data_IF_001855272037
#
_entry.id   IF_001855272037
#
_cell.length_a   1.000
_cell.length_b   1.000
_cell.length_c   1.000
_cell.angle_alpha   90.00
_cell.angle_beta   90.00
_cell.angle_gamma   90.00
#
_symmetry.space_group_name_H-M   'P 1'
#
loop_
_entity.id
_entity.type
_entity.pdbx_description
1 polymer ?
#
# COMPACT_ATOMS: atom_id res chain seq x y z
N UNK A 1 12.36 -15.67 -18.87
CA UNK A 1 10.61 -15.90 -20.22
C UNK A 1 10.99 -17.38 -20.70
N UNK A 2 10.19 -18.52 -20.80
CA UNK A 2 10.11 -19.64 -20.92
C UNK A 2 10.16 -20.14 -22.48
N UNK A 3 8.43 -19.50 -23.23
CA UNK A 3 8.05 -19.75 -24.25
C UNK A 3 7.59 -18.59 -25.26
N UNK A 4 7.56 -17.65 -24.52
CA UNK A 4 6.63 -16.46 -25.06
C UNK A 4 7.56 -15.10 -24.63
N UNK A 5 7.83 -14.18 -25.85
CA UNK A 5 8.61 -13.55 -25.96
C UNK A 5 7.65 -11.45 -26.23
N UNK A 6 8.14 -10.76 -26.18
CA UNK A 6 7.86 -9.45 -27.27
C UNK A 6 8.80 -9.84 -28.87
N UNK A 7 7.90 -9.30 -29.96
CA UNK A 7 8.55 -9.77 -30.83
C UNK A 7 7.93 -8.35 -32.15
N UNK A 8 8.41 -7.98 -32.74
CA UNK A 8 7.61 -7.02 -33.89
C UNK A 8 6.69 -7.38 -35.13
N UNK A 9 6.07 -7.02 -35.33
CA UNK A 9 4.97 -7.55 -36.19
C UNK A 9 5.54 -8.44 -37.22
N UNK A 10 6.51 -7.76 -38.23
CA UNK A 10 7.10 -8.34 -39.19
C UNK A 10 7.88 -9.71 -38.78
N UNK A 11 8.62 -9.50 -37.32
CA UNK A 11 9.76 -10.82 -37.15
C UNK A 11 8.66 -11.65 -36.77
N UNK A 12 7.59 -11.64 -35.88
CA UNK A 12 6.37 -12.73 -35.88
C UNK A 12 5.85 -13.12 -36.48
N UNK A 13 5.55 -12.38 -37.80
CA UNK A 13 5.03 -12.94 -39.16
C UNK A 13 5.92 -13.64 -40.03
N UNK A 14 7.02 -13.53 -40.03
CA UNK A 14 8.10 -13.80 -40.68
C UNK A 14 8.80 -15.29 -40.18
N UNK A 15 8.68 -15.54 -38.85
CA UNK A 15 9.60 -16.41 -38.10
C UNK A 15 8.12 -17.61 -38.27
N UNK A 16 7.20 -16.93 -38.57
CA UNK A 16 5.30 -17.40 -37.88
C UNK A 16 5.87 -19.02 -36.99
N UNK A 17 5.69 -20.38 -37.64
CA UNK A 17 5.65 -21.76 -36.74
C UNK A 17 7.11 -22.35 -36.84
N UNK A 18 8.21 -21.53 -37.37
CA UNK A 18 9.54 -22.19 -37.29
C UNK A 18 10.18 -22.30 -36.17
N UNK A 19 11.18 -22.87 -35.69
CA UNK A 19 12.06 -22.47 -34.73
C UNK A 19 13.05 -21.44 -34.75
N UNK A 20 12.80 -20.68 -33.55
CA UNK A 20 13.92 -19.43 -33.22
C UNK A 20 15.50 -19.90 -33.45
N UNK A 21 16.09 -21.05 -33.41
CA UNK A 21 16.93 -21.59 -34.50
C UNK A 21 17.05 -21.50 -35.83
N UNK A 22 16.24 -22.39 -35.94
CA UNK A 22 16.29 -22.11 -37.84
C UNK A 22 16.10 -21.22 -38.22
N UNK A 23 15.38 -20.02 -37.34
CA UNK A 23 14.75 -18.64 -38.28
C UNK A 23 15.65 -17.66 -38.40
N UNK A 24 16.95 -17.89 -36.97
CA UNK A 24 18.08 -16.92 -36.81
C UNK A 24 19.41 -17.92 -36.93
N UNK A 25 19.41 -18.91 -37.88
CA UNK A 25 20.96 -19.44 -38.21
C UNK A 25 21.68 -18.53 -38.80
N UNK A 26 21.30 -17.86 -39.56
CA UNK A 26 22.52 -16.69 -40.27
C UNK A 26 22.52 -15.92 -39.36
N UNK A 27 22.27 -15.54 -38.10
CA UNK A 27 22.18 -14.53 -37.14
C UNK A 27 22.58 -15.29 -35.23
N UNK A 28 23.62 -15.29 -35.42
CA UNK A 28 24.14 -16.33 -34.02
C UNK A 28 24.11 -15.55 -33.07
N UNK A 29 24.41 -14.10 -33.53
CA UNK A 29 24.57 -13.41 -32.17
C UNK A 29 23.24 -12.82 -31.74
N UNK A 30 22.06 -12.71 -32.08
CA UNK A 30 20.87 -12.60 -32.02
C UNK A 30 20.22 -13.29 -31.21
N UNK A 31 20.54 -14.88 -31.30
CA UNK A 31 20.08 -16.01 -30.86
C UNK A 31 20.64 -16.06 -29.79
N UNK A 32 21.79 -16.46 -29.67
CA UNK A 32 22.52 -16.25 -28.65
C UNK A 32 22.14 -15.60 -27.56
N UNK A 33 21.50 -13.66 -27.89
CA UNK A 33 21.45 -13.01 -26.81
C UNK A 33 19.71 -13.23 -26.74
N UNK A 34 18.80 -13.63 -27.42
CA UNK A 34 17.67 -14.49 -26.93
C UNK A 34 17.72 -16.12 -26.07
N UNK A 35 18.64 -16.62 -26.73
CA UNK A 35 18.58 -17.33 -25.45
C UNK A 35 19.20 -17.04 -24.17
N UNK A 36 20.28 -16.41 -24.00
CA UNK A 36 20.63 -16.13 -23.09
C UNK A 36 19.45 -15.43 -22.33
N UNK A 37 18.65 -14.43 -23.00
CA UNK A 37 17.59 -14.17 -21.98
C UNK A 37 16.47 -15.04 -21.42
N UNK A 38 16.21 -15.72 -22.48
CA UNK A 38 15.24 -16.82 -22.16
C UNK A 38 15.96 -17.99 -20.69
N UNK A 39 17.34 -17.83 -20.83
CA UNK A 39 17.61 -19.01 -19.85
C UNK A 39 17.79 -17.96 -17.98
N UNK A 40 17.15 -17.27 -18.31
CA UNK A 40 17.37 -15.84 -17.18
C UNK A 40 16.72 -16.09 -15.70
N UNK A 41 17.15 -16.47 -14.85
CA UNK A 41 16.18 -16.80 -13.62
C UNK A 41 15.03 -15.80 -13.25
N UNK A 42 13.62 -16.00 -13.08
CA UNK A 42 12.97 -15.78 -12.75
C UNK A 42 13.15 -15.27 -11.05
N UNK A 43 14.05 -14.99 -10.32
CA UNK A 43 14.53 -14.54 -8.98
C UNK A 43 13.33 -14.12 -8.58
N UNK A 44 12.87 -12.72 -8.99
CA UNK A 44 11.79 -12.15 -7.99
C UNK A 44 10.65 -13.32 -8.21
N UNK A 45 9.96 -13.72 -9.28
CA UNK A 45 9.19 -14.62 -9.26
C UNK A 45 9.19 -15.81 -8.49
N UNK A 46 10.04 -16.14 -8.71
CA UNK A 46 10.99 -17.43 -7.15
C UNK A 46 10.60 -16.86 -6.09
N UNK A 47 10.89 -15.31 -5.52
CA UNK A 47 10.67 -15.27 -4.15
C UNK A 47 9.38 -14.61 -3.57
N UNK A 48 8.92 -14.42 -4.89
CA UNK A 48 7.23 -14.21 -4.12
C UNK A 48 6.57 -15.96 -4.47
N UNK A 49 6.60 -16.86 -5.02
CA UNK A 49 6.31 -17.90 -4.86
C UNK A 49 6.74 -18.68 -3.93
N UNK A 50 7.70 -18.73 -3.52
CA UNK A 50 8.29 -19.31 -2.32
C UNK A 50 7.67 -18.77 -1.23
N UNK A 51 7.67 -17.39 -0.92
CA UNK A 51 6.70 -16.88 -0.26
C UNK A 51 5.55 -17.28 0.17
N UNK A 52 4.95 -17.15 -0.81
CA UNK A 52 3.73 -18.20 -1.05
C UNK A 52 3.16 -19.36 -0.31
N UNK A 53 4.28 -20.60 -1.08
CA UNK A 53 4.27 -21.84 -0.36
C UNK A 53 4.37 -21.96 0.86
N UNK A 54 5.16 -20.77 1.68
CA UNK A 54 5.52 -20.69 2.94
C UNK A 54 4.15 -20.27 3.55
N UNK A 55 3.75 -19.47 3.04
CA UNK A 55 2.60 -18.91 4.20
C UNK A 55 1.60 -19.85 4.00
N UNK A 56 1.27 -20.70 3.01
CA UNK A 56 -0.30 -21.66 2.74
C UNK A 56 0.32 -22.60 3.85
N UNK A 57 1.46 -23.45 3.79
CA UNK A 57 2.32 -24.36 4.74
C UNK A 57 1.93 -23.78 6.16
N UNK A 58 2.58 -22.59 6.23
CA UNK A 58 1.79 -22.33 7.70
C UNK A 58 0.67 -22.01 8.18
N UNK A 59 -0.13 -21.82 6.91
CA UNK A 59 -1.63 -21.79 7.43
C UNK A 59 -2.52 -23.17 7.72
N UNK A 60 -2.24 -23.87 6.82
CA UNK A 60 -2.47 -25.53 6.89
C UNK A 60 -1.94 -26.06 8.99
N UNK A 61 -1.19 -25.33 9.30
CA UNK A 61 -0.57 -25.98 10.38
C UNK A 61 -1.49 -25.49 11.73
N UNK A 62 -2.30 -24.20 11.38
CA UNK A 62 -3.50 -24.08 12.52
C UNK A 62 -4.85 -24.91 12.12
N UNK A 63 -4.56 -25.71 11.52
CA UNK A 63 -6.05 -26.96 11.12
C UNK A 63 -7.22 -26.28 10.87
N UNK A 64 -7.18 -25.18 10.14
CA UNK A 64 -8.15 -24.29 9.69
C UNK A 64 -8.68 -24.86 8.38
N UNK A 65 -9.63 -24.91 7.67
CA UNK A 65 -10.10 -24.88 6.52
C UNK A 65 -9.91 -23.77 5.64
N UNK A 66 -9.24 -23.20 4.67
CA UNK A 66 -8.69 -22.49 3.68
C UNK A 66 -8.92 -22.44 2.60
N UNK A 67 -9.32 -21.68 1.74
CA UNK A 67 -9.00 -21.60 0.53
C UNK A 67 -8.02 -21.08 -0.17
N UNK A 68 -7.28 -20.94 -1.70
CA UNK A 68 -6.71 -20.11 -2.02
C UNK A 68 -6.69 -19.46 -3.95
N UNK A 69 -7.14 -18.52 -4.00
CA UNK A 69 -7.38 -18.08 -5.23
C UNK A 69 -6.32 -17.62 -6.55
N UNK A 70 -6.33 -17.93 -7.77
CA UNK A 70 -5.07 -16.77 -8.62
C UNK A 70 -5.78 -15.65 -8.40
N UNK A 71 -4.99 -14.64 -9.21
CA UNK A 71 -5.52 -13.29 -9.50
C UNK A 71 -6.62 -13.26 -10.55
N UNK A 72 -6.09 -14.49 -11.34
CA UNK A 72 -7.14 -14.33 -12.63
C UNK A 72 -8.47 -14.72 -12.32
N UNK A 73 -9.08 -15.76 -11.12
CA UNK A 73 -10.10 -16.08 -10.67
C UNK A 73 -10.51 -15.00 -9.84
N UNK A 74 -9.67 -14.42 -8.83
CA UNK A 74 -10.31 -13.29 -8.63
C UNK A 74 -11.14 -12.15 -9.40
N UNK A 75 -10.38 -11.70 -10.56
CA UNK A 75 -11.00 -11.00 -11.83
C UNK A 75 -12.15 -11.38 -12.43
N UNK A 76 -12.38 -12.24 -12.82
CA UNK A 76 -13.23 -13.58 -13.14
C UNK A 76 -14.40 -13.50 -11.94
N UNK A 77 -14.38 -13.87 -11.01
CA UNK A 77 -15.51 -13.44 -9.98
C UNK A 77 -16.13 -11.92 -9.95
N UNK A 78 -15.32 -10.90 -9.87
CA UNK A 78 -15.31 -9.80 -9.57
C UNK A 78 -16.09 -9.07 -11.24
N UNK A 79 -15.36 -9.59 -12.09
CA UNK A 79 -16.54 -9.11 -13.49
C UNK A 79 -17.43 -9.56 -13.54
N UNK A 80 -17.91 -10.81 -13.37
CA UNK A 80 -19.19 -11.61 -13.61
C UNK A 80 -20.15 -10.73 -12.62
N UNK A 81 -19.35 -10.11 -11.43
CA UNK A 81 -20.59 -9.66 -10.55
C UNK A 81 -20.74 -7.88 -10.88
N UNK A 82 -20.47 -7.67 -12.35
CA UNK A 82 -19.78 -5.93 -12.57
C UNK A 82 -19.00 -5.17 -11.28
N UNK A 83 -18.59 -6.01 -10.41
CA UNK A 83 -18.10 -4.75 -9.22
C UNK A 83 -16.55 -4.13 -9.71
N UNK A 84 -16.30 -3.20 -9.13
CA UNK A 84 -15.28 -1.94 -9.56
C UNK A 84 -13.84 -2.53 -9.12
N UNK A 85 -12.97 -2.17 -9.49
CA UNK A 85 -11.85 -2.95 -9.06
C UNK A 85 -10.96 -2.23 -7.91
N UNK A 86 -11.18 -2.51 -6.95
CA UNK A 86 -11.01 -2.37 -5.28
C UNK A 86 -10.51 -2.98 -4.56
N UNK A 87 -9.24 -3.12 -3.57
CA UNK A 87 -8.64 -4.14 -2.44
C UNK A 87 -9.77 -4.65 -1.80
N UNK A 88 -10.95 -3.94 -1.32
CA UNK A 88 -11.69 -4.97 -0.32
C UNK A 88 -12.37 -5.77 -1.36
N UNK A 89 -13.52 -5.34 -2.58
CA UNK A 89 -13.79 -5.86 -3.80
C UNK A 89 -12.89 -7.33 -4.29
N UNK A 90 -11.84 -7.22 -4.61
CA UNK A 90 -11.01 -8.36 -4.56
C UNK A 90 -11.08 -8.83 -3.34
N UNK A 91 -10.70 -8.95 -2.35
CA UNK A 91 -10.69 -9.44 -1.62
C UNK A 91 -12.02 -10.60 -0.90
N UNK A 92 -12.69 -9.87 -1.64
CA UNK A 92 -14.29 -11.11 -1.38
C UNK A 92 -14.94 -11.54 -2.33
N UNK A 93 -13.90 -11.45 -3.54
CA UNK A 93 -13.53 -12.14 -4.20
C UNK A 93 -12.61 -13.20 -4.90
N UNK A 94 -11.96 -13.45 -3.92
CA UNK A 94 -10.76 -14.61 -3.72
C UNK A 94 -11.29 -15.80 -3.96
N UNK A 95 -10.70 -17.30 -4.42
CA UNK A 95 -11.22 -18.03 -4.19
C UNK A 95 -12.63 -18.93 -5.17
N UNK A 96 -12.66 -20.24 -5.27
CA UNK A 96 -14.25 -20.62 -5.58
C UNK A 96 -14.92 -20.65 -4.87
N UNK A 97 -15.22 -20.49 -3.84
CA UNK A 97 -16.18 -20.25 -2.35
C UNK A 97 -16.63 -18.78 -2.64
N UNK A 98 -16.68 -17.96 -3.26
CA UNK A 98 -17.35 -16.84 -3.75
C UNK A 98 -18.50 -16.82 -4.11
N UNK A 99 -19.69 -16.14 -3.60
CA UNK A 99 -21.38 -16.79 -4.20
C UNK A 99 -20.78 -16.17 -5.35
N UNK A 100 -22.19 -16.73 -6.19
CA UNK A 100 -22.53 -15.85 -7.13
C UNK A 100 -22.89 -14.47 -7.32
N UNK A 101 -23.60 -14.43 -6.28
CA UNK A 101 -23.73 -12.80 -6.07
C UNK A 101 -23.79 -12.24 -4.34
N UNK A 102 -22.79 -10.80 -4.44
CA UNK A 102 -22.22 -10.46 -3.17
C UNK A 102 -23.44 -9.46 -3.13
N UNK A 103 -23.96 -9.61 -1.96
CA UNK A 103 -24.88 -8.31 -1.55
C UNK A 103 -23.72 -6.95 -1.26
N UNK A 104 -23.33 -6.03 -1.29
CA UNK A 104 -22.35 -5.18 -1.05
C UNK A 104 -23.57 -3.55 -0.17
N UNK A 105 -23.74 -3.55 0.75
CA UNK A 105 -24.14 -2.88 1.70
C UNK A 105 -23.62 -1.62 1.90
N UNK A 106 -22.22 -1.78 1.94
CA UNK A 106 -20.98 -0.44 2.35
C UNK A 106 -20.83 -0.02 1.40
N UNK A 107 -21.82 1.56 1.50
CA UNK A 107 -21.59 2.20 0.37
C UNK A 107 -20.07 2.97 0.53
N UNK A 108 -19.93 3.25 1.78
CA UNK A 108 -18.47 4.15 2.08
C UNK A 108 -17.56 3.24 3.34
N UNK A 109 -16.73 2.90 2.71
CA UNK A 109 -15.61 2.19 4.02
C UNK A 109 -15.01 3.38 4.72
N UNK A 110 -14.41 2.61 5.84
CA UNK A 110 -13.74 3.61 6.89
C UNK A 110 -12.29 3.50 6.18
N UNK A 111 -12.00 4.81 5.67
CA UNK A 111 -10.52 4.79 5.30
C UNK A 111 -9.86 5.09 6.41
N UNK A 112 -8.99 3.35 6.50
CA UNK A 112 -7.78 3.40 7.35
C UNK A 112 -5.92 4.19 7.30
N UNK A 113 -5.15 4.51 7.66
CA UNK A 113 -3.86 4.18 7.15
C UNK A 113 -3.06 3.96 7.98
N UNK A 114 -2.49 3.04 8.02
CA UNK A 114 -1.29 2.94 9.00
C UNK A 114 -0.21 3.60 9.26
N UNK A 115 -0.10 4.91 9.99
CA UNK A 115 1.20 5.49 10.08
C UNK A 115 2.39 4.89 10.41
N UNK A 116 2.48 4.06 11.33
CA UNK A 116 3.76 3.45 11.98
C UNK A 116 4.16 4.61 12.99
N UNK A 117 5.40 3.49 13.45
CA UNK A 117 6.19 3.98 14.32
C UNK A 117 6.74 6.02 14.78
N UNK A 118 6.58 6.49 14.33
CA UNK A 118 7.02 7.92 13.95
C UNK A 118 8.46 7.85 13.48
N UNK A 119 9.04 9.21 13.91
CA UNK A 119 10.37 9.27 13.04
C UNK A 119 11.10 9.36 14.34
N UNK A 120 12.30 7.81 13.84
CA UNK A 120 13.50 7.70 14.72
C UNK A 120 14.71 8.85 14.07
N UNK A 121 14.47 9.81 13.46
CA UNK A 121 15.50 10.60 13.89
C UNK A 121 15.37 11.64 15.33
N UNK A 122 16.56 11.60 16.00
CA UNK A 122 16.03 12.25 17.98
C UNK A 122 16.11 13.84 17.02
N UNK A 123 16.50 14.42 16.37
CA UNK A 123 17.46 15.54 16.07
C UNK A 123 16.97 16.05 14.43
N UNK A 124 16.54 16.93 14.57
CA UNK A 124 16.19 17.24 12.84
C UNK A 124 17.76 18.38 12.39
N UNK A 125 17.95 17.72 11.30
CA UNK A 125 19.37 18.07 10.48
C UNK A 125 18.98 19.60 9.70
N UNK A 126 19.81 20.50 9.10
CA UNK A 126 20.09 20.84 8.24
C UNK A 126 20.19 20.41 7.14
N UNK A 127 20.41 21.07 5.71
CA UNK A 127 20.60 20.48 4.56
C UNK A 127 22.39 19.72 4.54
N UNK A 128 22.97 20.37 5.32
CA UNK A 128 24.54 19.91 5.29
C UNK A 128 24.88 18.94 6.50
N UNK A 129 23.47 18.10 7.23
CA UNK A 129 24.14 17.63 8.78
C UNK A 129 24.18 17.87 9.98
N UNK A 130 23.61 18.88 9.73
CA UNK A 130 24.20 19.89 11.04
C UNK A 130 22.99 19.98 12.45
N UNK A 131 22.93 19.88 13.84
CA UNK A 131 21.56 19.92 14.27
C UNK A 131 20.75 21.00 14.28
N UNK A 132 20.05 20.71 13.89
CA UNK A 132 19.08 22.52 13.60
C UNK A 132 17.97 22.63 14.81
N UNK A 133 17.61 21.47 15.66
CA UNK A 133 16.80 21.65 16.56
C UNK A 133 17.37 20.96 17.94
N UNK A 134 16.45 21.08 19.29
CA UNK A 134 17.06 20.20 20.44
C UNK A 134 16.61 18.77 20.31
N UNK A 135 16.79 17.66 20.82
CA UNK A 135 16.29 16.47 20.31
C UNK A 135 14.88 16.39 20.97
N UNK A 136 13.89 15.90 20.41
CA UNK A 136 13.03 15.27 20.80
C UNK A 136 12.89 14.58 22.05
N UNK A 137 11.38 14.98 22.98
CA UNK A 137 11.54 14.36 24.11
C UNK A 137 10.93 12.91 23.95
N UNK A 138 11.20 12.37 24.47
CA UNK A 138 10.92 10.72 24.58
C UNK A 138 9.39 10.38 24.76
N UNK A 139 8.68 11.90 25.99
CA UNK A 139 7.32 11.67 26.19
C UNK A 139 6.50 12.53 24.74
N UNK A 140 5.72 11.50 24.50
CA UNK A 140 4.67 11.78 23.22
C UNK A 140 3.52 12.19 23.44
N UNK A 141 3.23 12.28 24.92
CA UNK A 141 1.59 12.61 25.25
C UNK A 141 1.75 14.20 25.59
N UNK A 142 1.22 15.04 25.67
CA UNK A 142 0.80 16.74 26.46
C UNK A 142 -0.32 16.86 26.31
N UNK A 143 -1.04 17.50 27.55
CA UNK A 143 -2.01 17.76 27.97
C UNK A 143 -3.21 16.83 27.55
N UNK A 144 -3.16 15.77 27.62
CA UNK A 144 -4.11 14.30 27.30
C UNK A 144 -3.65 14.29 26.02
N UNK A 145 -2.98 15.00 25.29
CA UNK A 145 -3.29 14.81 23.85
C UNK A 145 -2.35 13.96 22.61
N UNK A 146 -1.84 12.75 22.35
CA UNK A 146 -0.58 12.07 21.88
C UNK A 146 -0.85 12.35 20.17
N UNK A 147 -1.33 12.74 19.40
CA UNK A 147 -1.97 12.97 18.06
C UNK A 147 -3.57 12.32 17.63
N UNK A 148 -3.94 13.48 17.25
CA UNK A 148 -5.85 13.15 16.86
C UNK A 148 -6.03 13.90 15.84
N UNK A 149 -7.60 13.63 15.86
CA UNK A 149 -8.64 14.70 15.38
C UNK A 149 -8.81 15.89 16.79
N UNK A 150 -9.01 17.17 16.23
CA UNK A 150 -9.61 18.42 17.30
C UNK A 150 -10.73 19.03 16.55
N UNK A 151 -11.18 19.27 17.31
CA UNK A 151 -12.10 20.34 17.35
C UNK A 151 -11.88 21.68 17.81
N UNK A 152 -11.80 23.07 17.11
CA UNK A 152 -11.27 24.14 17.76
C UNK A 152 -12.68 25.00 18.35
N UNK A 153 -12.63 24.98 19.86
CA UNK A 153 -14.25 25.46 20.00
C UNK A 153 -14.49 26.53 20.25
N UNK A 154 -13.12 27.66 20.33
CA UNK A 154 -12.96 28.94 20.95
C UNK A 154 -11.93 29.80 20.13
N UNK A 155 -11.85 31.33 19.69
CA UNK A 155 -10.99 31.93 19.43
C UNK A 155 -10.63 32.14 18.10
N UNK A 156 -9.75 32.77 17.42
CA UNK A 156 -10.08 33.28 15.35
C UNK A 156 -9.92 31.92 14.61
N UNK A 157 -9.38 30.94 15.17
CA UNK A 157 -10.08 29.50 14.51
C UNK A 157 -10.68 28.81 14.76
N UNK A 158 -11.82 29.08 15.19
CA UNK A 158 -12.87 28.36 15.53
C UNK A 158 -13.02 27.24 14.10
N UNK A 159 -13.95 26.58 14.11
CA UNK A 159 -14.05 25.16 13.56
C UNK A 159 -13.77 23.71 13.53
N UNK A 160 -14.13 22.83 12.84
CA UNK A 160 -14.06 21.58 12.93
C UNK A 160 -12.81 21.20 12.27
N UNK A 161 -11.57 20.71 12.92
CA UNK A 161 -10.61 20.35 11.58
C UNK A 161 -10.23 18.80 11.77
N UNK A 162 -11.05 18.07 10.99
CA UNK A 162 -10.89 17.15 10.71
C UNK A 162 -9.03 16.65 9.91
N UNK A 163 -8.35 16.43 11.16
CA UNK A 163 -7.21 16.43 10.71
C UNK A 163 -6.17 15.95 11.79
N UNK A 164 -5.25 15.80 11.96
CA UNK A 164 -3.46 15.03 12.47
C UNK A 164 -2.88 16.13 13.53
N UNK A 165 -3.71 16.22 14.57
CA UNK A 165 -2.85 16.94 15.63
C UNK A 165 -1.29 16.77 15.77
N UNK A 166 -0.37 18.22 15.55
CA UNK A 166 0.75 17.97 16.03
C UNK A 166 0.67 18.73 16.92
N UNK A 167 0.85 17.35 18.27
CA UNK A 167 1.11 18.37 19.54
C UNK A 167 2.41 18.62 20.27
N UNK A 168 2.41 19.91 20.74
CA UNK A 168 3.39 20.49 21.32
C UNK A 168 3.90 20.69 22.74
N UNK A 169 4.62 20.64 23.19
CA UNK A 169 4.99 20.91 25.14
C UNK A 169 4.58 22.43 25.14
N UNK A 170 4.64 23.16 24.43
CA UNK A 170 4.07 24.58 24.46
C UNK A 170 2.63 24.66 24.65
N UNK A 171 1.98 23.68 24.56
CA UNK A 171 0.33 23.50 24.38
C UNK A 171 -0.18 24.76 23.04
N UNK A 172 0.62 25.15 22.21
CA UNK A 172 0.19 25.50 20.71
C UNK A 172 0.23 24.50 19.78
N UNK A 173 -0.73 24.16 19.34
CA UNK A 173 -0.86 22.78 18.44
C UNK A 173 -0.91 22.91 17.05
N UNK A 174 -0.47 22.21 16.20
CA UNK A 174 -0.87 22.87 14.95
C UNK A 174 -1.75 21.03 14.10
N UNK A 175 -2.90 21.76 13.31
CA UNK A 175 -4.01 20.77 13.02
C UNK A 175 -3.61 20.63 11.10
N UNK A 176 -3.20 19.58 11.07
CA UNK A 176 -2.81 19.09 9.67
C UNK A 176 -4.08 18.65 8.74
N UNK A 177 -5.07 19.82 8.29
CA UNK A 177 -6.31 18.81 7.40
C UNK A 177 -6.32 18.50 5.87
N UNK A 178 -6.96 18.05 5.36
CA UNK A 178 -6.53 18.00 3.82
C UNK A 178 -6.25 18.82 2.64
N UNK A 179 -6.68 20.35 3.28
CA UNK A 179 -6.35 21.66 2.76
C UNK A 179 -5.01 22.34 2.80
N UNK A 180 -4.95 22.01 4.35
CA UNK A 180 -4.02 23.50 5.33
C UNK A 180 -3.38 22.70 6.20
N UNK A 181 -2.40 22.99 6.55
CA UNK A 181 -2.20 23.38 7.90
C UNK A 181 -2.39 24.76 8.66
N UNK A 182 -3.32 24.18 9.99
CA UNK A 182 -3.72 25.23 10.84
C UNK A 182 -2.93 25.27 12.00
N UNK A 183 -1.84 26.61 12.52
CA UNK A 183 -0.61 26.49 13.07
C UNK A 183 -1.41 27.13 14.07
N UNK A 184 -0.83 26.62 15.62
CA UNK A 184 -0.51 27.89 16.71
C UNK A 184 -2.34 27.64 17.54
N UNK A 185 -2.53 26.24 17.49
CA UNK A 185 -3.94 26.40 18.22
C UNK A 185 -3.66 26.47 19.88
N UNK A 186 -4.24 26.94 20.73
CA UNK A 186 -4.20 26.43 21.91
C UNK A 186 -5.17 25.35 22.17
N UNK A 187 -4.23 24.42 23.55
CA UNK A 187 -4.63 22.69 23.41
C UNK A 187 -6.02 23.15 24.34
N UNK A 188 -6.67 23.91 25.26
CA UNK A 188 -7.60 24.40 25.82
C UNK A 188 -8.44 24.24 24.92
N UNK A 189 -8.43 24.97 23.33
CA UNK A 189 -9.29 25.13 22.35
C UNK A 189 -10.08 23.88 21.60
N UNK A 190 -8.64 22.55 21.89
CA UNK A 190 -8.87 21.34 21.06
C UNK A 190 -9.55 20.54 22.19
N UNK A 191 -10.40 19.81 21.55
CA UNK A 191 -11.55 18.21 22.28
C UNK A 191 -10.47 17.44 21.38
N UNK A 192 -9.93 16.50 21.43
CA UNK A 192 -9.59 14.32 21.02
C UNK A 192 -10.94 14.11 21.08
N UNK A 193 -10.95 13.59 19.58
CA UNK A 193 -11.87 12.69 19.19
C UNK A 193 -11.43 11.35 19.21
N UNK A 194 -10.06 11.26 18.89
CA UNK A 194 -9.32 10.25 18.79
C UNK A 194 -7.92 10.09 19.51
N UNK A 195 -7.65 9.23 20.39
CA UNK A 195 -6.24 8.53 20.46
C UNK A 195 -5.28 8.47 19.55
N UNK A 196 -3.99 8.68 19.57
CA UNK A 196 -2.76 7.70 18.37
C UNK A 196 -3.10 6.39 19.02
N UNK A 197 -3.60 5.71 18.26
CA UNK A 197 -3.71 4.08 17.81
C UNK A 197 -2.82 3.99 16.61
N UNK A 198 -2.24 4.46 16.02
CA UNK A 198 -1.52 4.07 14.78
C UNK A 198 -1.73 4.40 13.74
N UNK A 199 -3.39 4.83 13.47
CA UNK A 199 -3.86 4.93 12.20
C UNK A 199 -3.86 6.27 12.39
N UNK A 200 -4.27 6.86 10.41
CA UNK A 200 -5.02 7.95 10.43
C UNK A 200 -6.13 7.43 9.96
N UNK A 201 -7.30 8.11 10.55
CA UNK A 201 -8.52 8.16 9.37
C UNK A 201 -9.12 8.87 8.47
N UNK A 202 -9.07 8.48 7.30
CA UNK A 202 -9.74 9.92 6.67
C UNK A 202 -11.37 9.33 6.28
N UNK A 203 -11.86 10.87 6.37
CA UNK A 203 -13.33 10.74 6.27
C UNK A 203 -13.68 11.16 4.81
#
# INVERSE_FOLDING_TARGET
MSNLTIACRKCNQAKGNQDIKEFLSEKPDVLNKILKQCKQPLKDAAAVNSTRWNLCNKLKEFGLDFETGSGGLTKYNRTQQNLPKTHWLDAACVGKSTPSDLNIEVIKPLIIMAMGRGSRQMVRVDKYGFPRTSPKLRQKQFFGFQTGKAVVTKGKKVGTYVGRVAVRKTGSFNIKTATQTVQGINHKYCKSIHKADGYNYAT
#
